data_IF_778970379979
#
_entry.id   IF_778970379979
#
_cell.length_a   1.000
_cell.length_b   1.000
_cell.length_c   1.000
_cell.angle_alpha   90.00
_cell.angle_beta   90.00
_cell.angle_gamma   90.00
#
_symmetry.space_group_name_H-M   'P 1'
#
loop_
_entity.id
_entity.type
_entity.pdbx_description
1 polymer ?
#
# COMPACT_ATOMS: atom_id res chain seq x y z
N UNK A 1 -2.64 7.19 -3.11
CA UNK A 1 -1.76 5.97 -3.86
C UNK A 1 -0.55 6.52 -3.59
N UNK A 2 0.12 5.01 -3.58
CA UNK A 2 1.56 4.91 -3.39
C UNK A 2 2.58 4.28 -4.64
N UNK A 3 3.69 4.09 -4.27
CA UNK A 3 4.30 3.15 -5.62
C UNK A 3 5.63 2.65 -4.94
N UNK A 4 6.44 2.08 -5.31
CA UNK A 4 7.89 1.74 -5.24
C UNK A 4 8.73 0.89 -6.32
N UNK A 5 9.64 1.17 -6.52
CA UNK A 5 10.60 0.87 -7.55
C UNK A 5 10.95 1.61 -8.83
N UNK A 6 10.57 2.84 -8.00
CA UNK A 6 10.11 4.38 -8.96
C UNK A 6 10.89 5.43 -8.10
N UNK A 7 11.59 6.42 -8.94
CA UNK A 7 12.45 6.11 -10.81
C UNK A 7 13.25 4.72 -10.78
N UNK A 8 13.92 4.99 -9.19
CA UNK A 8 15.22 3.85 -9.27
C UNK A 8 14.63 2.33 -8.73
N UNK A 9 14.46 1.61 -10.03
CA UNK A 9 14.17 -0.22 -9.73
C UNK A 9 15.53 -0.67 -8.39
N UNK A 10 14.44 -1.42 -7.12
CA UNK A 10 14.96 -2.01 -6.49
C UNK A 10 14.62 -3.38 -5.87
N UNK A 11 14.58 -4.38 -7.61
CA UNK A 11 14.13 -5.59 -7.47
C UNK A 11 12.83 -6.03 -6.53
N UNK A 12 12.57 -6.99 -5.82
CA UNK A 12 11.12 -7.86 -5.50
C UNK A 12 11.08 -6.41 -4.17
N UNK A 13 12.11 -5.95 -3.66
CA UNK A 13 12.00 -4.98 -2.45
C UNK A 13 10.84 -3.81 -2.20
N UNK A 14 10.60 -3.38 -3.70
CA UNK A 14 8.93 -2.42 -3.45
C UNK A 14 8.04 -2.47 -3.35
N UNK A 15 7.93 -4.64 -3.36
CA UNK A 15 6.78 -5.42 -2.78
C UNK A 15 6.64 -5.49 -1.72
N UNK A 16 7.19 -5.50 -0.66
CA UNK A 16 7.35 -5.30 0.76
C UNK A 16 7.81 -4.42 1.63
N UNK A 17 8.10 -3.24 0.89
CA UNK A 17 7.99 -1.74 1.15
C UNK A 17 6.67 -1.11 1.44
N UNK A 18 5.83 -1.47 0.39
CA UNK A 18 4.49 -1.17 -0.11
C UNK A 18 3.60 -1.75 0.93
N UNK A 19 3.88 -3.12 1.45
CA UNK A 19 3.41 -4.17 1.95
C UNK A 19 3.34 -3.55 3.48
N UNK A 20 4.34 -3.20 4.23
CA UNK A 20 4.79 -2.92 5.07
C UNK A 20 4.09 -1.75 5.04
N UNK A 21 4.26 -0.51 4.62
CA UNK A 21 3.39 0.42 4.55
C UNK A 21 1.93 0.54 4.85
N UNK A 22 1.38 -0.25 4.07
CA UNK A 22 -0.38 -0.63 3.80
C UNK A 22 -0.47 -1.62 5.12
N UNK A 23 0.66 -2.41 6.00
CA UNK A 23 0.17 -2.94 7.72
C UNK A 23 0.45 -1.64 8.28
N UNK A 24 1.41 -1.09 8.49
CA UNK A 24 1.26 -0.05 9.28
C UNK A 24 -0.05 1.35 9.10
N UNK A 25 -0.14 1.65 8.26
CA UNK A 25 -1.39 2.36 8.01
C UNK A 25 -2.55 1.43 9.01
N UNK A 26 -2.72 0.29 8.36
CA UNK A 26 -4.00 -0.14 8.84
C UNK A 26 -4.28 -0.46 10.43
N UNK A 27 -2.89 -0.47 11.02
CA UNK A 27 -2.48 -0.36 12.36
C UNK A 27 -3.05 0.89 12.95
N UNK A 28 -2.40 1.91 12.33
CA UNK A 28 -3.11 3.44 12.44
C UNK A 28 -4.19 3.61 12.28
N UNK A 29 -4.81 3.16 11.81
CA UNK A 29 -6.59 3.60 11.31
C UNK A 29 -7.10 2.75 12.37
N UNK A 30 -6.37 2.10 13.10
CA UNK A 30 -7.39 1.06 14.57
C UNK A 30 -7.50 1.96 15.99
N UNK A 31 -6.45 3.18 16.27
CA UNK A 31 -6.23 4.32 16.94
C UNK A 31 -7.07 5.35 16.44
N UNK A 32 -7.06 5.65 14.78
CA UNK A 32 -7.51 6.91 14.73
C UNK A 32 -8.91 7.34 15.23
N UNK A 33 -8.89 8.29 15.46
CA UNK A 33 -9.73 8.99 16.17
C UNK A 33 -10.49 10.51 15.19
N UNK A 34 -11.80 10.47 14.02
CA UNK A 34 -11.91 11.65 13.61
C UNK A 34 -12.68 12.48 14.16
N UNK A 35 -11.63 13.79 14.85
CA UNK A 35 -12.08 14.80 15.90
C UNK A 35 -13.35 15.42 15.31
N UNK A 36 -14.02 15.61 14.30
CA UNK A 36 -15.35 16.07 14.03
C UNK A 36 -16.36 15.11 14.20
N UNK A 37 -16.25 13.32 13.87
CA UNK A 37 -16.87 12.33 13.85
C UNK A 37 -16.33 11.56 15.27
N UNK A 38 -16.09 11.56 16.32
CA UNK A 38 -15.86 10.45 16.98
C UNK A 38 -16.12 9.24 17.45
N UNK A 39 -17.66 8.99 16.85
CA UNK A 39 -18.01 7.98 17.28
C UNK A 39 -18.49 6.81 15.47
N UNK A 40 -17.27 7.95 14.77
CA UNK A 40 -17.27 6.88 13.69
C UNK A 40 -16.04 6.30 12.90
N UNK A 41 -15.54 4.99 13.18
CA UNK A 41 -14.58 4.65 12.67
C UNK A 41 -14.18 4.87 11.26
N UNK A 42 -12.52 5.07 10.88
CA UNK A 42 -12.23 5.14 9.47
C UNK A 42 -12.34 4.08 9.56
N UNK A 43 -12.33 4.07 8.00
CA UNK A 43 -12.18 1.92 7.50
C UNK A 43 -11.58 2.28 6.35
N UNK A 44 -10.51 1.81 6.13
CA UNK A 44 -9.24 1.98 4.81
C UNK A 44 -9.38 0.36 4.29
N UNK A 45 -9.29 0.74 2.63
CA UNK A 45 -9.51 -0.66 2.15
C UNK A 45 -8.31 -0.46 1.35
N UNK A 46 -7.41 -1.67 1.16
CA UNK A 46 -5.99 -1.23 0.48
C UNK A 46 -5.94 -2.49 -0.35
N UNK A 47 -5.78 -2.01 -1.67
CA UNK A 47 -5.27 -3.28 -2.98
C UNK A 47 -3.67 -2.95 -3.49
N UNK A 48 -3.05 -3.88 -3.76
CA UNK A 48 -1.78 -4.23 -3.75
C UNK A 48 -1.58 -5.13 -5.60
N UNK A 49 -0.60 -4.68 -6.54
CA UNK A 49 -0.20 -5.52 -7.23
C UNK A 49 1.01 -4.80 -8.01
N UNK A 50 1.66 -6.18 -8.15
CA UNK A 50 2.89 -5.80 -8.27
C UNK A 50 3.17 -6.16 -10.20
N UNK A 51 3.52 -5.73 -11.14
CA UNK A 51 4.13 -5.74 -12.64
C UNK A 51 4.28 -3.97 -13.05
N UNK A 52 4.58 -4.39 -14.38
CA UNK A 52 5.40 -3.24 -15.37
C UNK A 52 4.31 -1.73 -15.18
N UNK A 53 4.91 -0.57 -15.42
CA UNK A 53 4.24 0.50 -15.39
C UNK A 53 5.33 1.44 -16.42
N UNK A 54 5.08 2.54 -16.70
CA UNK A 54 5.26 4.18 -17.13
C UNK A 54 5.22 4.69 -16.37
N UNK A 55 5.76 5.51 -16.42
CA UNK A 55 6.35 6.87 -14.90
C UNK A 55 6.46 8.10 -15.73
N UNK A 56 6.02 9.36 -15.90
CA UNK A 56 6.60 10.35 -16.85
C UNK A 56 6.07 11.19 -15.92
N UNK A 57 6.28 12.89 -16.29
CA UNK A 57 5.48 14.22 -15.83
C UNK A 57 4.73 14.78 -17.07
N UNK A 58 3.71 14.98 -16.64
CA UNK A 58 2.70 15.64 -18.16
C UNK A 58 2.79 17.15 -17.34
N UNK A 59 2.42 17.97 -18.70
CA UNK A 59 2.35 19.55 -18.78
C UNK A 59 3.56 20.19 -18.53
N UNK A 60 3.40 21.17 -19.11
CA UNK A 60 4.57 22.24 -19.73
C UNK A 60 4.39 23.41 -18.29
N UNK A 61 2.97 24.23 -18.07
CA UNK A 61 2.95 25.37 -16.76
C UNK A 61 3.02 24.50 -15.42
N UNK A 62 2.47 23.11 -15.54
CA UNK A 62 1.82 22.92 -14.30
C UNK A 62 2.80 20.97 -14.31
N UNK A 63 3.66 20.84 -14.09
CA UNK A 63 4.21 19.21 -14.24
C UNK A 63 4.08 18.61 -13.22
N UNK A 64 3.37 17.50 -13.83
CA UNK A 64 2.65 16.24 -12.68
C UNK A 64 3.57 15.02 -12.93
N UNK A 65 4.15 14.47 -11.95
CA UNK A 65 4.75 13.04 -12.17
C UNK A 65 3.17 12.23 -12.02
N UNK A 66 3.21 11.04 -13.01
CA UNK A 66 2.19 10.27 -13.32
C UNK A 66 2.94 9.16 -13.71
N UNK A 67 1.84 7.92 -13.11
CA UNK A 67 1.69 6.51 -13.40
C UNK A 67 1.05 6.42 -14.03
N UNK A 68 1.26 5.29 -15.53
CA UNK A 68 0.25 4.69 -16.34
C UNK A 68 0.74 3.00 -16.43
N UNK A 69 -0.31 2.86 -17.17
CA UNK A 69 -0.27 1.23 -17.24
C UNK A 69 -1.49 0.40 -16.06
N UNK A 70 -1.29 -0.94 -17.18
CA UNK A 70 -2.09 -2.35 -16.45
C UNK A 70 -1.90 -2.16 -14.79
N UNK A 71 -0.97 -2.10 -14.36
CA UNK A 71 -0.26 -2.42 -13.11
C UNK A 71 -1.05 -1.50 -12.42
N UNK A 72 -1.44 -0.42 -12.71
CA UNK A 72 -1.93 0.56 -11.65
C UNK A 72 -3.59 0.29 -12.05
N UNK A 73 -3.58 0.42 -13.32
CA UNK A 73 -5.80 -0.24 -13.39
C UNK A 73 -5.73 -1.83 -12.32
N UNK A 74 -4.66 -2.47 -11.93
CA UNK A 74 -5.31 -4.06 -11.46
C UNK A 74 -5.00 -3.49 -10.10
N UNK A 75 -4.13 -2.79 -9.71
CA UNK A 75 -4.11 -2.30 -8.36
C UNK A 75 -4.95 -1.74 -8.10
N UNK A 76 -5.44 -0.70 -8.71
CA UNK A 76 -7.31 0.07 -8.66
C UNK A 76 -8.44 -1.19 -8.20
N UNK A 77 -8.31 -2.47 -9.10
CA UNK A 77 -9.04 -3.00 -9.32
C UNK A 77 -9.18 -3.83 -8.17
N UNK A 78 -7.77 -4.41 -7.37
CA UNK A 78 -7.59 -4.74 -6.12
C UNK A 78 -8.10 -4.29 -4.55
N UNK A 79 -8.07 -2.85 -4.85
CA UNK A 79 -8.59 -1.78 -3.91
C UNK A 79 -10.27 -2.01 -3.89
N UNK A 80 -10.47 -1.91 -5.03
CA UNK A 80 -12.30 -1.95 -5.46
C UNK A 80 -12.92 -2.46 -4.70
N UNK A 81 -12.33 -4.60 -5.50
CA UNK A 81 -12.60 -5.50 -4.56
C UNK A 81 -12.37 -5.93 -3.42
N UNK A 82 -11.67 -4.97 -2.31
CA UNK A 82 -11.23 -4.96 -1.08
C UNK A 82 -12.17 -4.96 -0.09
N UNK A 83 -12.59 -5.65 1.07
CA UNK A 83 -12.94 -5.18 2.02
C UNK A 83 -12.34 -4.65 3.06
N UNK A 84 -13.19 -3.69 3.58
CA UNK A 84 -13.02 -3.31 4.82
C UNK A 84 -11.62 -3.57 5.44
N UNK A 85 -10.94 -2.14 6.06
CA UNK A 85 -9.84 -2.79 7.25
C UNK A 85 -8.77 -4.13 6.83
N UNK A 86 -8.56 -4.45 5.47
CA UNK A 86 -7.95 -5.82 4.70
C UNK A 86 -6.76 -4.84 3.30
N UNK A 87 -6.13 -5.81 3.31
CA UNK A 87 -5.04 -5.43 2.68
C UNK A 87 -5.42 -6.54 1.09
N UNK A 88 -6.63 -6.29 -0.05
CA UNK A 88 -6.23 -7.17 -1.37
C UNK A 88 -5.14 -7.56 -2.05
N UNK A 89 -4.43 -8.29 -2.40
CA UNK A 89 -3.48 -8.09 -3.55
C UNK A 89 -3.81 -9.39 -4.51
N UNK A 90 -3.09 -8.84 -5.95
CA UNK A 90 -3.39 -10.13 -6.42
C UNK A 90 -2.27 -11.08 -6.47
N UNK A 91 -2.14 -12.34 -7.78
CA UNK A 91 -1.35 -13.61 -7.27
C UNK A 91 0.52 -13.24 -7.57
N UNK A 92 0.36 -12.04 -8.03
CA UNK A 92 1.54 -11.57 -8.74
C UNK A 92 2.64 -10.79 -7.89
N UNK A 93 1.88 -9.75 -6.98
CA UNK A 93 2.35 -9.19 -5.72
C UNK A 93 2.72 -10.67 -4.41
N UNK A 94 1.44 -11.60 -4.41
CA UNK A 94 1.92 -12.32 -3.41
C UNK A 94 3.17 -13.20 -3.34
N UNK A 95 4.01 -13.59 -5.21
CA UNK A 95 4.40 -14.30 -5.34
C UNK A 95 5.69 -13.47 -5.22
N UNK A 96 5.91 -12.02 -5.40
CA UNK A 96 7.49 -10.86 -5.58
C UNK A 96 7.53 -10.73 -3.77
N UNK A 97 6.24 -11.13 -2.84
CA UNK A 97 6.11 -11.11 -1.55
C UNK A 97 6.76 -12.60 -0.44
N UNK A 98 6.55 -13.64 -1.56
CA UNK A 98 7.00 -14.76 -0.73
C UNK A 98 8.17 -15.03 -0.93
N UNK A 99 9.05 -14.45 -2.30
CA UNK A 99 10.44 -14.17 -2.80
C UNK A 99 11.11 -13.64 -1.66
N UNK A 100 10.70 -12.51 -0.99
CA UNK A 100 11.34 -12.00 0.48
C UNK A 100 11.47 -12.84 1.56
N UNK A 101 10.44 -13.97 1.71
CA UNK A 101 9.97 -14.01 3.04
C UNK A 101 9.30 -13.12 3.99
N UNK A 102 8.88 -14.08 4.75
CA UNK A 102 8.52 -12.94 6.21
C UNK A 102 6.67 -12.40 6.39
N UNK A 103 6.17 -12.64 5.10
CA UNK A 103 4.92 -12.31 4.99
C UNK A 103 3.78 -13.54 4.95
N UNK A 104 2.52 -13.50 5.78
CA UNK A 104 1.77 -14.42 5.40
C UNK A 104 0.26 -13.94 5.21
N UNK A 105 -0.53 -15.06 4.31
CA UNK A 105 -0.99 -14.30 3.21
C UNK A 105 -2.40 -15.97 3.71
N UNK A 106 -4.17 -15.00 3.55
CA UNK A 106 -4.93 -16.02 3.14
C UNK A 106 -5.42 -15.96 2.18
N UNK A 107 -5.81 -17.21 1.61
CA UNK A 107 -6.21 -17.40 0.38
C UNK A 107 -8.03 -16.75 -0.15
N UNK A 108 -8.09 -15.73 -0.09
CA UNK A 108 -9.51 -15.20 -0.90
C UNK A 108 -10.20 -16.08 -2.02
N UNK A 109 -9.64 -16.64 -3.13
CA UNK A 109 -9.86 -17.50 -4.38
C UNK A 109 -10.16 -16.54 -5.15
N UNK A 110 -11.06 -17.16 -6.15
CA UNK A 110 -11.14 -16.15 -7.59
C UNK A 110 -11.85 -15.06 -7.82
N UNK A 111 -11.76 -13.83 -8.30
CA UNK A 111 -12.33 -13.18 -8.62
C UNK A 111 -12.07 -12.75 -9.91
N UNK A 112 -13.38 -11.84 -10.60
CA UNK A 112 -13.50 -11.71 -12.41
C UNK A 112 -13.02 -10.15 -12.07
N UNK A 113 -11.80 -9.86 -12.84
CA UNK A 113 -11.25 -8.52 -13.19
C UNK A 113 -11.25 -8.34 -14.25
N UNK A 114 -11.85 -7.30 -14.90
CA UNK A 114 -11.96 -6.51 -16.03
C UNK A 114 -10.51 -6.51 -16.70
N UNK A 115 -10.97 -6.68 -18.04
CA UNK A 115 -9.49 -6.86 -18.70
C UNK A 115 -8.22 -8.32 -18.68
N UNK A 116 -8.45 -8.74 -17.31
CA UNK A 116 -7.65 -10.02 -16.83
C UNK A 116 -8.63 -11.50 -16.70
N UNK A 117 -9.25 -11.70 -16.97
CA UNK A 117 -10.53 -12.64 -16.41
C UNK A 117 -10.47 -13.02 -15.00
N UNK A 118 -10.31 -14.53 -14.82
CA UNK A 118 -10.39 -14.99 -13.48
C UNK A 118 -9.34 -14.98 -12.89
N UNK A 119 -8.91 -14.58 -11.35
CA UNK A 119 -7.59 -14.47 -11.27
C UNK A 119 -7.75 -14.74 -9.62
N UNK A 120 -6.49 -15.26 -8.94
CA UNK A 120 -6.83 -16.13 -7.50
C UNK A 120 -6.16 -14.92 -6.99
N UNK A 121 -7.04 -14.54 -5.84
CA UNK A 121 -6.23 -13.22 -5.00
C UNK A 121 -5.79 -13.64 -3.71
N UNK A 122 -5.47 -12.55 -3.16
CA UNK A 122 -5.20 -13.02 -1.66
C UNK A 122 -5.12 -11.72 -0.82
N UNK A 123 -5.29 -12.37 0.73
CA UNK A 123 -5.49 -11.43 2.17
C UNK A 123 -3.95 -10.93 2.44
N UNK A 124 -3.58 -10.10 2.51
CA UNK A 124 -2.32 -10.26 3.08
C UNK A 124 -2.23 -9.75 4.48
N UNK A 125 -1.93 -10.61 5.65
CA UNK A 125 -2.30 -11.01 6.85
C UNK A 125 -1.67 -10.34 8.11
N UNK A 126 0.24 -10.35 7.73
CA UNK A 126 0.59 -9.92 9.04
C UNK A 126 2.34 -10.29 7.68
N UNK A 127 3.59 -9.11 8.65
CA UNK A 127 4.66 -9.44 7.89
C UNK A 127 5.43 -9.99 9.62
N UNK A 128 6.20 -10.57 9.26
CA UNK A 128 7.36 -10.58 10.66
C UNK A 128 8.44 -9.80 10.84
N UNK A 129 9.09 -8.93 9.73
CA UNK A 129 9.73 -7.42 10.16
C UNK A 129 8.59 -6.48 11.06
N UNK A 130 7.38 -6.67 10.51
CA UNK A 130 6.26 -5.51 12.08
C UNK A 130 6.54 -6.61 13.33
N UNK A 131 7.19 -6.52 13.38
CA UNK A 131 7.43 -6.46 15.16
C UNK A 131 7.57 -5.83 15.88
N UNK A 132 6.79 -4.36 15.96
CA UNK A 132 6.67 -3.40 16.49
C UNK A 132 5.18 -2.51 16.46
N UNK A 133 4.46 -2.11 17.80
CA UNK A 133 3.70 -1.01 18.21
C UNK A 133 4.64 0.27 17.58
N UNK A 134 3.99 0.83 16.92
CA UNK A 134 4.31 2.19 16.08
C UNK A 134 4.08 2.50 17.48
N UNK A 135 5.04 3.14 18.37
CA UNK A 135 4.79 4.45 19.12
C UNK A 135 4.63 5.80 18.33
N UNK A 136 3.61 6.12 18.74
CA UNK A 136 3.02 7.11 17.36
C UNK A 136 3.64 8.76 18.19
N UNK A 137 4.42 8.37 19.25
CA UNK A 137 4.58 9.76 20.35
C UNK A 137 6.55 9.66 19.42
N UNK A 138 7.16 8.66 19.02
CA UNK A 138 8.50 8.84 19.09
C UNK A 138 8.29 9.45 17.09
N UNK A 139 6.99 8.85 16.94
CA UNK A 139 6.71 9.20 14.88
C UNK A 139 6.61 10.82 15.38
N UNK A 140 5.71 11.55 16.21
CA UNK A 140 5.04 12.68 16.13
C UNK A 140 6.45 13.91 16.36
N UNK A 141 6.75 13.09 17.59
CA UNK A 141 8.60 13.81 18.23
C UNK A 141 9.21 14.17 16.84
N UNK A 142 9.33 13.13 16.40
CA UNK A 142 10.19 13.29 14.88
C UNK A 142 9.63 14.23 13.80
N UNK A 143 8.33 14.07 13.28
CA UNK A 143 8.07 15.34 13.04
C UNK A 143 7.92 16.66 13.22
N UNK A 144 7.84 16.44 14.39
CA UNK A 144 7.66 18.08 15.37
C UNK A 144 9.23 18.62 15.17
N UNK A 145 10.33 18.07 15.03
CA UNK A 145 11.74 18.43 14.87
C UNK A 145 11.90 18.32 13.71
N UNK A 146 11.30 17.79 12.57
CA UNK A 146 11.73 17.79 11.97
C UNK A 146 11.47 19.38 11.07
N UNK A 147 10.17 19.44 11.35
CA UNK A 147 9.22 21.01 11.67
C UNK A 147 10.44 22.32 11.67
N UNK A 148 10.66 22.35 12.88
CA UNK A 148 11.30 22.81 13.72
C UNK A 148 12.66 23.28 12.87
N UNK A 149 13.26 22.04 12.14
CA UNK A 149 14.67 22.15 11.33
C UNK A 149 14.63 22.74 9.67
N UNK A 150 13.37 22.41 9.36
CA UNK A 150 13.18 23.17 8.42
C UNK A 150 12.64 24.73 8.66
N UNK A 151 11.92 25.18 9.50
CA UNK A 151 11.62 26.92 9.83
C UNK A 151 13.19 27.52 9.96
N UNK A 152 14.52 26.80 10.09
CA UNK A 152 15.68 27.61 10.65
C UNK A 152 16.33 27.97 9.27
#
# INVERSE_FOLDING_TARGET
MVASGLPMRNGNRHSGEVANLSLSLLELVKSFVIPHLPHKKLLLRIGMHTGSCVAGVIGLKMPRYCLFGDTVNTASRMESHGAPLRIHLSDSCKRALDELGGFEFDCRGHIEVKGKGSMVTWWLIRSADIGFSVDLHEAERQARLALQEWES
#
